data_IF_298471815031
#
_entry.id   IF_298471815031
#
_cell.length_a   1.000
_cell.length_b   1.000
_cell.length_c   1.000
_cell.angle_alpha   90.00
_cell.angle_beta   90.00
_cell.angle_gamma   90.00
#
_symmetry.space_group_name_H-M   'P 1'
#
loop_
_entity.id
_entity.type
_entity.pdbx_description
1 polymer ?
#
# COMPACT_ATOMS: atom_id res chain seq x y z
N UNK A 1 29.67 15.33 35.42
CA UNK A 1 28.42 14.84 35.14
C UNK A 1 28.42 14.96 33.47
N UNK A 2 27.75 14.30 32.94
CA UNK A 2 27.49 13.04 32.40
C UNK A 2 27.82 12.31 31.31
N UNK A 3 28.80 10.88 31.51
CA UNK A 3 29.18 10.30 30.07
C UNK A 3 28.19 8.91 30.43
N UNK A 4 27.93 8.50 29.60
CA UNK A 4 27.23 6.78 29.29
C UNK A 4 25.89 6.75 29.48
N UNK A 5 25.31 6.55 28.12
CA UNK A 5 24.03 5.59 28.11
C UNK A 5 24.22 4.49 26.59
N UNK A 6 25.48 3.40 26.82
CA UNK A 6 25.45 3.20 25.46
C UNK A 6 25.96 1.39 25.86
N UNK A 7 24.79 0.36 26.40
CA UNK A 7 25.44 -0.83 26.22
C UNK A 7 23.97 -1.40 26.33
N UNK A 8 23.84 -2.40 25.36
CA UNK A 8 22.65 -3.40 25.81
C UNK A 8 21.95 -4.20 24.82
N UNK A 9 23.04 -5.19 23.47
CA UNK A 9 22.76 -5.95 22.86
C UNK A 9 24.35 -6.79 22.90
N UNK A 10 23.68 -8.00 23.90
CA UNK A 10 24.63 -9.06 24.17
C UNK A 10 23.68 -10.19 24.26
N UNK A 11 23.19 -11.31 24.23
CA UNK A 11 23.12 -12.73 23.70
C UNK A 11 22.23 -13.05 25.24
N UNK A 12 21.55 -14.15 24.75
CA UNK A 12 20.55 -14.98 26.12
C UNK A 12 20.65 -14.80 27.30
N UNK A 13 20.41 -14.04 28.22
CA UNK A 13 20.46 -14.34 29.80
C UNK A 13 19.19 -14.13 30.46
N UNK A 14 18.36 -15.12 30.74
CA UNK A 14 17.20 -15.24 31.87
C UNK A 14 16.37 -14.12 32.13
N UNK A 15 15.57 -13.79 31.68
CA UNK A 15 14.09 -13.09 32.13
C UNK A 15 13.81 -13.61 33.49
N UNK A 16 14.24 -13.00 35.03
CA UNK A 16 13.43 -12.97 35.69
C UNK A 16 12.63 -11.66 35.67
N UNK A 17 11.08 -11.40 35.83
CA UNK A 17 10.59 -10.50 36.63
C UNK A 17 10.71 -9.21 36.24
N UNK A 18 10.03 -8.68 35.56
CA UNK A 18 9.14 -7.10 35.42
C UNK A 18 9.01 -6.59 34.16
N UNK A 19 8.19 -6.20 33.73
CA UNK A 19 7.30 -5.66 32.76
C UNK A 19 6.99 -6.20 31.53
N UNK A 20 5.61 -7.09 31.53
CA UNK A 20 4.98 -7.79 29.82
C UNK A 20 5.00 -6.91 28.75
N UNK A 21 5.22 -5.85 28.87
CA UNK A 21 4.85 -4.74 27.59
C UNK A 21 5.86 -3.69 26.99
N UNK A 22 6.13 -4.67 25.53
CA UNK A 22 7.26 -4.11 24.58
C UNK A 22 6.59 -3.29 23.63
N UNK A 23 6.96 -1.72 24.15
CA UNK A 23 6.70 -0.92 22.54
C UNK A 23 7.99 -1.11 21.61
N UNK A 24 7.86 -1.57 21.14
CA UNK A 24 8.74 -1.77 19.85
C UNK A 24 8.65 -0.47 18.90
N UNK A 25 9.44 0.04 19.22
CA UNK A 25 9.98 2.10 19.16
C UNK A 25 11.17 1.94 18.33
N UNK A 26 11.03 1.49 17.09
CA UNK A 26 12.09 1.49 15.80
C UNK A 26 12.28 3.27 15.65
N UNK A 27 13.38 3.22 16.61
CA UNK A 27 13.78 4.83 16.42
C UNK A 27 13.94 5.52 15.14
N UNK A 28 12.96 5.94 14.70
CA UNK A 28 13.04 6.63 13.36
C UNK A 28 11.80 7.88 13.95
N UNK A 29 12.31 8.96 13.88
CA UNK A 29 12.12 10.16 14.38
C UNK A 29 10.90 10.50 13.60
N UNK A 30 9.25 10.64 14.04
CA UNK A 30 7.71 10.59 13.88
C UNK A 30 7.74 11.63 12.48
N UNK A 31 8.07 11.23 11.39
CA UNK A 31 7.99 11.28 9.98
C UNK A 31 7.51 9.86 9.53
N UNK A 32 6.37 9.39 9.69
CA UNK A 32 5.57 8.52 8.97
C UNK A 32 5.85 8.63 7.61
N UNK A 33 6.39 7.40 6.52
CA UNK A 33 6.92 7.70 5.07
C UNK A 33 5.92 8.14 4.88
N UNK A 34 5.67 9.44 4.06
CA UNK A 34 4.70 10.01 4.16
C UNK A 34 4.87 10.56 2.29
N UNK A 35 4.20 10.64 1.14
CA UNK A 35 4.38 11.33 0.25
C UNK A 35 4.94 12.48 0.49
N UNK A 36 5.68 13.14 -0.15
CA UNK A 36 6.24 14.75 -0.26
C UNK A 36 4.65 15.63 -0.44
N UNK A 37 4.63 16.36 0.41
CA UNK A 37 3.39 17.02 0.48
C UNK A 37 1.95 16.45 1.31
N UNK A 38 2.45 15.54 2.06
CA UNK A 38 1.18 14.76 2.68
C UNK A 38 0.80 14.89 3.68
N UNK A 39 -0.57 14.84 4.44
CA UNK A 39 -1.47 15.30 5.10
C UNK A 39 -1.09 14.80 6.33
N UNK A 40 -1.44 15.33 7.85
CA UNK A 40 -0.96 14.48 8.81
C UNK A 40 -1.58 13.49 9.42
N UNK A 41 -2.46 12.84 8.91
CA UNK A 41 -3.58 11.82 9.43
C UNK A 41 -3.27 10.78 8.91
N UNK A 42 -2.46 10.35 7.78
CA UNK A 42 -2.10 9.09 7.03
C UNK A 42 -1.05 8.31 7.58
N UNK A 43 -1.03 7.20 8.19
CA UNK A 43 -0.42 6.70 8.89
C UNK A 43 -0.55 6.83 10.20
N UNK A 44 -0.13 8.38 11.00
CA UNK A 44 -0.22 8.53 11.94
C UNK A 44 -1.42 8.84 12.96
N UNK A 45 -2.74 8.40 12.17
CA UNK A 45 -3.59 8.46 13.16
C UNK A 45 -3.87 7.12 13.90
N UNK A 46 -3.81 6.22 13.08
CA UNK A 46 -3.99 4.75 13.53
C UNK A 46 -2.55 4.55 14.59
N UNK A 47 -1.59 5.00 14.50
CA UNK A 47 -0.87 4.82 15.89
C UNK A 47 -0.78 5.12 17.25
N UNK A 48 -1.92 6.92 16.75
CA UNK A 48 -1.87 7.74 18.15
C UNK A 48 -3.41 7.11 18.84
N UNK A 49 -4.27 6.68 17.81
CA UNK A 49 -5.45 6.05 18.51
C UNK A 49 -4.88 4.64 19.21
N UNK A 50 -3.76 3.87 18.90
CA UNK A 50 -3.94 2.83 19.36
C UNK A 50 -3.07 3.06 20.56
N UNK A 51 -1.93 4.27 20.70
CA UNK A 51 -1.31 4.35 22.05
C UNK A 51 -2.44 5.18 23.05
N UNK A 52 -3.27 6.15 22.69
CA UNK A 52 -4.26 6.79 23.82
C UNK A 52 -5.55 5.43 23.71
N UNK A 53 -5.53 4.28 23.13
CA UNK A 53 -6.75 3.91 23.57
C UNK A 53 -5.86 2.89 24.60
N UNK A 54 -4.36 2.12 24.80
CA UNK A 54 -3.58 1.64 25.89
C UNK A 54 -3.55 3.08 26.76
N UNK A 55 -3.29 4.28 27.07
CA UNK A 55 -3.66 4.87 27.91
C UNK A 55 -4.58 4.78 28.98
N UNK A 56 -5.67 4.93 27.55
CA UNK A 56 -7.19 4.70 28.45
C UNK A 56 -7.39 3.43 29.19
N UNK A 57 -6.77 2.29 29.33
CA UNK A 57 -7.06 0.81 29.17
C UNK A 57 -5.98 1.34 31.04
N UNK A 58 -4.87 1.52 30.64
CA UNK A 58 -4.17 1.89 31.85
C UNK A 58 -4.43 2.77 32.99
N UNK A 59 -5.38 3.94 32.84
CA UNK A 59 -5.54 4.94 33.72
C UNK A 59 -6.70 3.94 34.37
N UNK A 60 -7.83 3.51 33.64
CA UNK A 60 -8.93 2.54 33.82
C UNK A 60 -8.54 1.29 34.66
N UNK A 61 -7.50 0.86 34.91
CA UNK A 61 -7.00 -0.49 35.70
C UNK A 61 -7.08 -1.57 34.89
N UNK A 62 -7.85 -1.77 33.28
CA UNK A 62 -8.33 -2.66 32.83
C UNK A 62 -7.16 -2.96 31.81
N UNK A 63 -6.02 -2.63 31.57
CA UNK A 63 -4.47 -3.26 30.91
C UNK A 63 -4.33 -4.46 31.39
N UNK A 64 -4.19 -4.41 32.86
CA UNK A 64 -3.71 -5.57 33.52
C UNK A 64 -4.70 -6.60 33.39
N UNK A 65 -5.80 -6.30 33.03
CA UNK A 65 -6.76 -7.53 32.58
C UNK A 65 -7.56 -8.15 31.53
N UNK A 66 -6.77 -7.69 30.49
CA UNK A 66 -6.32 -8.06 29.19
C UNK A 66 -5.23 -9.53 29.42
N UNK A 67 -6.68 -10.72 28.58
CA UNK A 67 -5.99 -12.14 28.28
C UNK A 67 -4.76 -12.18 27.20
N UNK A 68 -4.38 -11.58 26.76
CA UNK A 68 -3.22 -11.17 25.45
C UNK A 68 -2.63 -10.46 25.54
N UNK A 69 -1.30 -10.04 25.19
CA UNK A 69 -0.68 -8.65 25.29
C UNK A 69 -0.86 -8.10 24.26
N UNK A 70 -0.77 -6.93 24.15
CA UNK A 70 -1.11 -5.88 22.93
C UNK A 70 0.27 -5.35 22.50
N UNK A 71 0.62 -5.49 21.60
CA UNK A 71 1.67 -4.76 20.73
C UNK A 71 1.02 -3.76 19.89
N UNK A 72 1.85 -2.67 19.83
CA UNK A 72 1.41 -1.66 18.55
C UNK A 72 2.57 -1.58 18.15
N UNK A 73 2.79 -1.45 16.77
CA UNK A 73 3.36 -1.43 15.02
C UNK A 73 3.39 -0.20 14.55
N UNK A 74 4.59 0.27 14.76
CA UNK A 74 4.84 1.30 13.89
C UNK A 74 5.56 1.20 12.51
N UNK A 75 4.80 0.44 11.36
CA UNK A 75 5.84 0.46 10.45
C UNK A 75 6.65 1.41 9.45
N UNK A 76 7.71 0.62 9.02
CA UNK A 76 8.12 1.67 8.66
C UNK A 76 8.46 1.48 6.72
N UNK A 77 8.69 2.60 5.95
CA UNK A 77 8.82 2.25 4.34
C UNK A 77 7.64 2.02 3.74
N UNK A 78 6.58 2.68 4.79
CA UNK A 78 5.22 2.29 3.54
C UNK A 78 5.02 2.26 1.97
N UNK A 79 5.09 4.24 1.98
CA UNK A 79 5.12 4.80 0.49
C UNK A 79 6.46 4.62 -0.50
N UNK A 80 6.92 3.90 0.12
CA UNK A 80 7.96 3.34 -0.59
C UNK A 80 9.46 4.57 -1.43
N UNK A 81 8.92 5.92 -0.97
CA UNK A 81 9.25 6.90 -1.15
C UNK A 81 11.19 7.00 -1.13
N UNK A 82 11.68 5.98 -0.20
CA UNK A 82 13.25 5.85 -0.25
C UNK A 82 13.99 4.92 -0.43
N UNK A 83 13.34 3.87 -0.92
CA UNK A 83 14.00 2.86 -1.68
C UNK A 83 13.50 2.08 -2.94
N UNK A 84 12.54 2.53 -3.27
CA UNK A 84 11.45 2.40 -4.26
C UNK A 84 10.60 1.05 -3.73
N UNK A 85 10.68 0.75 -2.67
CA UNK A 85 9.73 -1.15 -2.22
C UNK A 85 8.90 -0.21 -1.61
N UNK A 86 7.95 -0.44 -2.00
CA UNK A 86 6.60 -0.29 -0.74
C UNK A 86 6.73 -1.13 0.57
N UNK A 87 6.43 -0.94 1.68
CA UNK A 87 5.99 -1.90 2.35
C UNK A 87 6.85 -2.69 2.65
N UNK A 88 8.18 -1.79 2.89
CA UNK A 88 9.42 -2.54 3.50
C UNK A 88 9.26 -3.15 5.16
N UNK A 89 8.63 -2.27 5.92
CA UNK A 89 8.86 -2.86 7.26
C UNK A 89 7.15 -4.34 7.47
N UNK A 90 6.25 -4.20 6.64
CA UNK A 90 5.18 -4.64 6.82
C UNK A 90 5.34 -6.12 6.39
N UNK A 91 6.11 -5.87 4.91
CA UNK A 91 6.85 -6.90 4.24
C UNK A 91 7.27 -8.17 4.83
N UNK A 92 8.30 -7.37 6.07
CA UNK A 92 9.04 -8.02 6.64
C UNK A 92 7.98 -9.01 7.92
N UNK A 93 7.50 -8.25 8.78
CA UNK A 93 6.44 -8.94 9.61
C UNK A 93 5.71 -9.88 8.89
N UNK A 94 5.11 -9.57 7.60
CA UNK A 94 4.49 -10.85 6.75
C UNK A 94 5.27 -12.23 6.20
N UNK A 95 6.83 -11.90 6.72
CA UNK A 95 7.28 -12.71 5.72
C UNK A 95 7.91 -12.98 4.72
N UNK A 96 7.38 -11.83 3.66
CA UNK A 96 6.88 -12.22 2.06
C UNK A 96 8.29 -11.03 1.43
N UNK A 97 8.95 -10.23 2.55
CA UNK A 97 10.18 -9.16 2.37
C UNK A 97 11.11 -10.31 1.82
N UNK A 98 11.87 -10.11 0.14
CA UNK A 98 12.96 -10.72 -0.53
C UNK A 98 14.10 -10.26 -0.07
N UNK A 99 15.42 -11.67 0.92
CA UNK A 99 16.44 -10.84 0.98
C UNK A 99 17.00 -10.25 0.36
N UNK A 100 17.02 -10.06 -1.12
CA UNK A 100 17.56 -9.30 -2.00
C UNK A 100 16.99 -7.86 -1.84
N UNK A 101 16.19 -7.40 -1.41
CA UNK A 101 15.37 -6.31 -1.56
C UNK A 101 16.56 -5.78 -0.10
N UNK A 102 17.53 -6.37 0.99
CA UNK A 102 17.92 -5.69 1.72
C UNK A 102 19.49 -5.54 1.05
N UNK A 103 20.18 -5.33 -0.36
CA UNK A 103 20.82 -4.94 -1.06
C UNK A 103 20.80 -4.03 -1.92
N UNK A 104 19.61 -3.55 -1.98
CA UNK A 104 18.59 -2.55 -2.74
C UNK A 104 19.42 -1.13 -2.68
N UNK A 105 20.35 -0.52 -3.92
CA UNK A 105 21.19 0.49 -3.40
C UNK A 105 20.47 1.67 -4.97
N UNK A 106 19.73 2.43 -4.54
CA UNK A 106 19.03 3.09 -5.72
C UNK A 106 19.69 4.80 -5.73
N UNK A 107 19.97 5.74 -4.92
CA UNK A 107 19.90 6.85 -4.88
C UNK A 107 21.07 7.55 -4.41
N UNK A 108 22.01 6.88 -3.50
CA UNK A 108 23.02 7.25 -2.99
C UNK A 108 24.25 6.21 -2.37
N UNK A 109 24.32 4.74 -2.85
CA UNK A 109 25.45 4.19 -2.28
C UNK A 109 25.06 3.45 -1.26
N UNK A 110 23.63 3.70 -0.54
CA UNK A 110 23.51 3.20 0.82
C UNK A 110 22.39 2.32 0.72
N UNK A 111 22.42 1.04 0.79
CA UNK A 111 21.65 -0.32 0.83
C UNK A 111 20.22 -0.24 2.06
N UNK A 112 19.59 -0.66 2.05
CA UNK A 112 19.00 -0.96 3.29
C UNK A 112 19.17 -1.29 4.07
N UNK A 113 20.34 -2.12 4.21
CA UNK A 113 20.65 -2.62 5.37
C UNK A 113 21.49 -2.18 6.18
N UNK A 114 22.29 -0.77 4.63
CA UNK A 114 23.34 0.11 5.35
C UNK A 114 22.23 1.62 5.85
N UNK A 115 21.18 2.02 5.73
CA UNK A 115 20.42 2.59 6.28
C UNK A 115 19.96 2.13 7.71
N UNK A 116 19.57 0.76 7.50
CA UNK A 116 19.19 0.27 9.10
C UNK A 116 20.15 0.14 10.35
N UNK A 117 21.54 -0.20 9.76
CA UNK A 117 22.73 0.15 10.65
C UNK A 117 22.99 1.30 10.62
N UNK A 118 22.63 2.26 10.23
CA UNK A 118 22.84 3.72 10.62
C UNK A 118 22.15 3.85 11.94
N UNK A 119 21.20 3.23 11.66
CA UNK A 119 20.08 3.74 12.46
C UNK A 119 19.90 2.43 14.14
N UNK A 120 21.26 2.12 14.10
CA UNK A 120 21.19 1.02 14.79
C UNK A 120 20.90 -0.58 14.51
N UNK A 121 20.00 -0.51 13.63
CA UNK A 121 19.65 -1.85 13.42
C UNK A 121 20.49 -3.04 12.64
N UNK A 122 20.41 -3.94 13.80
CA UNK A 122 21.19 -5.61 13.00
C UNK A 122 20.57 -6.02 12.34
N UNK A 123 20.40 -6.30 10.84
CA UNK A 123 19.49 -7.01 10.01
C UNK A 123 20.36 -8.30 9.59
N UNK A 124 20.59 -9.41 9.84
CA UNK A 124 20.72 -10.32 8.97
C UNK A 124 19.37 -11.02 8.15
N UNK A 125 19.95 -11.53 7.02
CA UNK A 125 19.39 -12.99 6.60
C UNK A 125 17.95 -13.74 7.36
N UNK A 126 18.97 -14.30 8.44
CA UNK A 126 18.52 -15.20 9.08
C UNK A 126 17.55 -14.38 9.95
N UNK A 127 17.91 -13.04 10.42
CA UNK A 127 17.13 -12.47 11.68
C UNK A 127 16.07 -12.14 11.10
N UNK A 128 15.85 -11.61 9.15
CA UNK A 128 14.80 -11.39 8.50
C UNK A 128 13.37 -12.42 8.19
N UNK A 129 13.90 -13.04 8.50
CA UNK A 129 13.16 -14.61 8.48
C UNK A 129 12.50 -14.87 9.89
N UNK A 130 12.81 -14.63 10.78
CA UNK A 130 12.05 -14.72 12.39
C UNK A 130 11.20 -13.18 12.68
N UNK A 131 11.13 -12.13 11.52
CA UNK A 131 10.01 -11.46 12.20
C UNK A 131 9.17 -11.49 11.98
N UNK A 132 8.68 -12.96 11.08
CA UNK A 132 7.24 -13.41 10.71
C UNK A 132 6.31 -13.33 11.89
N UNK A 133 5.11 -12.54 11.55
CA UNK A 133 4.10 -13.16 12.69
C UNK A 133 3.16 -13.84 12.21
N UNK A 134 2.77 -14.31 13.55
CA UNK A 134 1.76 -15.38 13.31
C UNK A 134 0.43 -14.34 12.79
N UNK A 135 -0.34 -15.02 11.48
CA UNK A 135 -1.61 -13.72 10.75
C UNK A 135 -2.66 -14.22 12.11
N UNK A 136 -2.87 -15.03 12.72
CA UNK A 136 -3.74 -15.16 13.58
C UNK A 136 -3.52 -14.35 15.13
N UNK A 137 -2.52 -13.71 15.36
CA UNK A 137 -1.96 -12.74 16.32
C UNK A 137 -2.25 -11.03 15.90
N UNK A 138 -2.64 -11.06 14.73
CA UNK A 138 -2.98 -9.57 14.48
C UNK A 138 -4.57 -9.53 14.18
N UNK A 139 -5.11 -8.10 15.05
CA UNK A 139 -6.55 -7.85 15.41
C UNK A 139 -7.25 -6.97 14.67
N UNK A 140 -6.11 -5.55 14.28
CA UNK A 140 -6.63 -4.64 13.19
C UNK A 140 -5.84 -3.69 13.04
N UNK A 141 -6.18 -2.79 12.16
CA UNK A 141 -5.59 -1.23 11.89
C UNK A 141 -6.52 -0.66 11.64
N UNK A 142 -6.43 0.96 12.21
CA UNK A 142 -6.64 2.08 11.84
C UNK A 142 -6.93 3.42 10.94
N UNK A 143 -7.56 3.75 9.86
CA UNK A 143 -6.70 4.79 8.82
C UNK A 143 -7.86 5.45 8.87
N UNK A 144 -7.52 6.68 8.03
CA UNK A 144 -8.46 7.48 7.55
C UNK A 144 -9.18 6.76 5.88
N UNK A 145 -9.73 7.22 6.05
CA UNK A 145 -10.97 6.86 4.52
C UNK A 145 -9.81 6.80 3.32
N UNK A 146 -9.10 8.33 3.01
CA UNK A 146 -8.53 8.59 2.03
C UNK A 146 -9.92 8.87 0.87
N UNK A 147 -10.67 8.72 0.81
CA UNK A 147 -12.05 9.15 -0.03
C UNK A 147 -13.13 9.88 0.59
N UNK A 148 -13.88 10.29 0.00
CA UNK A 148 -14.95 11.01 0.08
C UNK A 148 -16.46 10.38 0.46
N UNK A 149 -16.37 8.68 0.76
CA UNK A 149 -17.38 8.05 0.68
C UNK A 149 -18.02 8.36 2.54
N UNK A 150 -17.39 8.16 3.88
CA UNK A 150 -18.07 8.39 4.63
C UNK A 150 -18.65 9.93 4.77
N UNK A 151 -18.19 10.97 4.56
CA UNK A 151 -18.17 12.10 4.68
C UNK A 151 -19.59 12.11 3.60
N UNK A 152 -19.95 11.49 2.21
CA UNK A 152 -20.52 11.73 1.35
C UNK A 152 -22.17 10.86 2.42
N UNK A 153 -21.84 10.10 3.27
CA UNK A 153 -23.02 8.59 3.47
C UNK A 153 -23.09 9.60 4.80
N UNK A 154 -22.71 10.79 5.66
CA UNK A 154 -22.66 11.59 7.24
C UNK A 154 -22.61 10.25 8.07
N UNK A 155 -21.28 9.34 7.71
CA UNK A 155 -21.12 8.16 8.80
C UNK A 155 -19.30 8.88 9.26
N UNK A 156 -18.84 8.35 10.48
CA UNK A 156 -17.73 8.65 11.44
C UNK A 156 -17.13 7.87 11.25
N UNK A 157 -17.45 6.39 10.90
CA UNK A 157 -16.50 5.08 10.92
C UNK A 157 -17.25 4.34 9.81
N UNK A 158 -16.23 3.49 9.40
CA UNK A 158 -16.45 2.44 8.29
C UNK A 158 -15.90 1.06 8.73
N UNK A 159 -16.53 -0.18 8.44
CA UNK A 159 -15.76 -1.35 8.62
C UNK A 159 -15.26 -1.63 7.23
N UNK A 160 -14.08 -1.62 7.16
CA UNK A 160 -13.28 -2.15 6.00
C UNK A 160 -13.33 -3.32 5.78
N UNK A 161 -13.92 -3.97 4.86
CA UNK A 161 -14.16 -5.41 4.03
C UNK A 161 -12.90 -6.06 3.71
N UNK A 162 -12.09 -5.10 2.72
CA UNK A 162 -11.23 -6.18 2.04
C UNK A 162 -10.73 -4.36 1.14
N UNK A 163 -9.52 -5.05 0.76
CA UNK A 163 -8.43 -4.05 -0.08
C UNK A 163 -8.93 -4.63 -1.00
N UNK A 164 -8.82 -3.14 -2.37
CA UNK A 164 -9.48 -3.67 -3.57
C UNK A 164 -7.87 -4.40 -4.26
N UNK A 165 -8.12 -5.51 -5.79
CA UNK A 165 -7.13 -5.56 -6.12
C UNK A 165 -6.59 -5.09 -7.14
N UNK A 166 -5.28 -4.46 -7.52
CA UNK A 166 -4.73 -3.55 -8.25
C UNK A 166 -3.95 -4.28 -9.83
N UNK A 167 -4.14 -3.59 -11.12
CA UNK A 167 -3.40 -4.07 -11.84
C UNK A 167 -3.59 -2.92 -12.95
N UNK A 168 -2.22 -2.62 -12.98
CA UNK A 168 -1.48 -1.58 -13.87
C UNK A 168 -0.82 -1.63 -15.50
N UNK A 169 -1.28 -0.82 -16.30
CA UNK A 169 -1.65 -1.85 -17.04
C UNK A 169 -0.92 -0.57 -18.05
N UNK A 170 0.72 -0.85 -19.67
CA UNK A 170 0.51 0.82 -19.90
C UNK A 170 0.01 0.36 -21.55
N UNK A 171 -0.31 1.34 -22.16
CA UNK A 171 -1.03 0.84 -22.88
C UNK A 171 -0.69 1.71 -24.19
N UNK A 172 0.00 1.28 -25.59
CA UNK A 172 0.41 1.91 -26.28
C UNK A 172 0.16 2.17 -27.46
N UNK A 173 -0.85 3.03 -28.23
CA UNK A 173 -1.60 3.14 -29.53
C UNK A 173 -0.42 3.63 -30.64
N UNK A 174 -0.41 2.90 -31.43
CA UNK A 174 0.52 3.00 -32.52
C UNK A 174 -0.50 3.87 -33.71
N UNK A 175 0.06 3.96 -34.49
CA UNK A 175 -0.44 5.24 -35.96
C UNK A 175 0.37 5.25 -36.99
N UNK A 176 -0.17 6.22 -38.07
CA UNK A 176 0.52 6.43 -39.50
C UNK A 176 0.69 8.39 -39.07
N UNK A 177 2.29 8.23 -39.13
CA UNK A 177 2.80 9.78 -39.14
C UNK A 177 1.93 10.00 -40.86
N UNK A 178 1.44 11.79 -40.36
CA UNK A 178 1.30 12.33 -41.80
C UNK A 178 1.20 13.71 -41.94
N UNK A 179 1.18 14.63 -42.83
CA UNK A 179 1.01 15.66 -42.51
C UNK A 179 -0.36 16.42 -42.55
N UNK A 180 -0.66 17.27 -41.34
CA UNK A 180 -2.18 17.63 -40.68
C UNK A 180 -2.54 18.48 -41.62
N UNK A 181 -2.19 18.84 -42.71
CA UNK A 181 -2.82 19.61 -43.64
C UNK A 181 -3.01 18.85 -45.16
N UNK A 182 -2.46 18.56 -45.23
CA UNK A 182 -2.73 17.34 -46.79
C UNK A 182 -3.84 15.59 -46.35
N UNK A 183 -3.29 15.18 -45.28
CA UNK A 183 -3.65 13.89 -45.53
C UNK A 183 -5.03 13.73 -44.93
N UNK A 184 -6.12 13.55 -46.28
CA UNK A 184 -7.43 13.27 -46.12
C UNK A 184 -7.71 12.64 -44.80
N UNK A 185 -9.21 12.76 -43.70
CA UNK A 185 -9.56 12.26 -43.06
C UNK A 185 -9.54 10.59 -43.15
N UNK A 186 -10.27 10.55 -44.02
CA UNK A 186 -10.32 9.22 -44.52
C UNK A 186 -9.24 8.53 -44.17
N UNK A 187 -8.06 8.55 -44.38
CA UNK A 187 -7.02 7.99 -44.65
C UNK A 187 -6.00 7.99 -42.99
N UNK A 188 -6.31 8.70 -42.32
CA UNK A 188 -5.62 8.83 -41.14
C UNK A 188 -5.71 7.71 -40.15
N UNK A 189 -4.43 7.41 -39.78
CA UNK A 189 -4.51 6.47 -38.78
C UNK A 189 -3.70 7.30 -37.22
N UNK A 190 -4.70 8.12 -37.00
CA UNK A 190 -4.33 8.71 -35.72
C UNK A 190 -4.42 8.37 -34.61
N UNK A 191 -3.16 7.79 -33.65
CA UNK A 191 -3.24 7.39 -32.52
C UNK A 191 -3.91 8.03 -31.13
N UNK A 192 -4.04 9.72 -31.54
CA UNK A 192 -3.96 10.33 -30.30
C UNK A 192 -5.98 10.56 -30.31
N UNK A 193 -6.53 10.16 -31.59
CA UNK A 193 -7.96 10.06 -31.26
C UNK A 193 -8.69 8.59 -31.36
N UNK A 194 -7.72 7.78 -31.87
CA UNK A 194 -8.00 6.32 -30.74
C UNK A 194 -7.44 5.95 -29.51
N UNK A 195 -6.28 6.90 -28.86
CA UNK A 195 -6.62 6.69 -27.73
C UNK A 195 -7.36 7.24 -26.80
N UNK A 196 -8.02 8.77 -27.11
CA UNK A 196 -9.15 9.56 -26.74
C UNK A 196 -10.18 8.23 -26.55
N UNK A 197 -10.54 7.80 -27.43
CA UNK A 197 -11.88 6.83 -27.96
C UNK A 197 -11.73 5.60 -27.01
N UNK A 198 -10.81 4.86 -26.65
CA UNK A 198 -10.44 4.06 -25.65
C UNK A 198 -10.27 4.34 -24.35
N UNK A 199 -9.76 5.68 -24.21
CA UNK A 199 -10.47 6.19 -22.77
C UNK A 199 -11.81 6.51 -22.30
N UNK A 200 -12.47 6.89 -22.99
CA UNK A 200 -13.71 7.04 -22.52
C UNK A 200 -14.55 5.97 -22.82
N UNK A 201 -13.87 4.83 -23.55
CA UNK A 201 -14.82 3.49 -23.47
C UNK A 201 -14.60 2.77 -22.05
N UNK A 202 -13.44 3.06 -22.06
CA UNK A 202 -12.77 2.63 -20.78
C UNK A 202 -13.39 2.85 -19.19
N UNK A 203 -13.97 4.33 -19.30
CA UNK A 203 -14.25 4.79 -18.47
C UNK A 203 -16.31 4.22 -18.16
N UNK A 204 -16.60 4.56 -19.73
CA UNK A 204 -18.13 3.71 -19.41
C UNK A 204 -18.03 2.53 -19.20
N UNK A 205 -17.26 1.47 -19.43
CA UNK A 205 -17.35 0.13 -18.69
C UNK A 205 -17.11 0.50 -17.41
N UNK A 206 -16.22 1.73 -16.59
CA UNK A 206 -15.94 1.05 -15.43
C UNK A 206 -17.34 1.66 -14.78
N UNK A 207 -18.33 2.58 -15.51
CA UNK A 207 -19.60 2.78 -14.91
C UNK A 207 -20.13 2.32 -15.18
N UNK A 208 -20.81 1.59 -16.07
CA UNK A 208 -21.66 0.32 -16.31
C UNK A 208 -21.25 -0.52 -17.09
N UNK A 209 -20.35 -1.75 -16.67
CA UNK A 209 -19.91 -2.69 -16.90
C UNK A 209 -20.74 -3.94 -16.99
N UNK A 210 -22.10 -4.14 -16.54
CA UNK A 210 -23.21 -4.82 -17.58
C UNK A 210 -23.79 -4.85 -18.95
N UNK A 211 -23.16 -2.94 -19.84
CA UNK A 211 -23.90 -2.92 -21.07
C UNK A 211 -21.78 -3.56 -21.80
N UNK A 212 -21.45 -3.91 -21.09
CA UNK A 212 -20.13 -4.11 -22.06
C UNK A 212 -19.80 -5.34 -21.75
N UNK A 213 -19.85 -5.93 -20.52
CA UNK A 213 -19.66 -7.49 -20.08
C UNK A 213 -20.33 -8.54 -20.92
N UNK A 214 -19.97 -9.13 -21.53
CA UNK A 214 -20.87 -10.19 -22.18
C UNK A 214 -20.81 -11.54 -21.43
N UNK A 215 -22.15 -12.42 -20.73
CA UNK A 215 -21.99 -13.67 -19.93
C UNK A 215 -21.67 -14.75 -21.11
N UNK A 216 -20.33 -14.79 -21.24
CA UNK A 216 -19.76 -16.18 -21.81
C UNK A 216 -19.58 -17.48 -20.78
N UNK A 217 -20.07 -17.61 -20.45
CA UNK A 217 -19.78 -19.36 -18.61
C UNK A 217 -19.01 -18.88 -18.04
N UNK A 218 -17.82 -17.87 -18.47
CA UNK A 218 -16.81 -17.48 -17.52
C UNK A 218 -16.99 -16.50 -16.41
N UNK A 219 -17.93 -15.43 -16.91
CA UNK A 219 -18.20 -14.26 -15.82
C UNK A 219 -20.12 -14.55 -15.78
N UNK A 220 -19.94 -14.77 -14.25
CA UNK A 220 -21.76 -15.29 -13.53
C UNK A 220 -22.04 -13.53 -13.45
N UNK A 221 -23.17 -13.69 -13.20
CA UNK A 221 -23.91 -12.25 -13.07
C UNK A 221 -24.20 -11.49 -12.07
N UNK A 222 -23.14 -12.36 -10.75
CA UNK A 222 -22.62 -11.90 -9.76
C UNK A 222 -21.05 -10.87 -9.88
N UNK A 223 -20.76 -11.76 -10.91
CA UNK A 223 -19.31 -11.12 -11.13
C UNK A 223 -19.44 -9.60 -11.70
N UNK A 224 -20.01 -9.69 -12.69
CA UNK A 224 -20.45 -7.83 -13.47
C UNK A 224 -21.33 -7.41 -11.98
N UNK A 225 -22.31 -7.41 -11.57
CA UNK A 225 -22.73 -7.18 -10.65
C UNK A 225 -21.48 -6.37 -8.90
N UNK A 226 -20.24 -7.50 -8.79
CA UNK A 226 -19.22 -6.92 -7.97
C UNK A 226 -18.85 -5.74 -8.27
N UNK A 227 -18.43 -6.14 -10.03
CA UNK A 227 -17.58 -4.91 -10.91
C UNK A 227 -18.21 -3.83 -10.47
N UNK A 228 -19.68 -3.64 -10.85
CA UNK A 228 -20.16 -2.11 -11.00
C UNK A 228 -20.04 -1.28 -9.97
N UNK A 229 -19.88 -2.25 -8.87
CA UNK A 229 -19.74 -1.64 -7.30
C UNK A 229 -18.29 -1.12 -6.83
N UNK A 230 -17.06 -1.87 -7.44
CA UNK A 230 -15.98 -1.72 -6.82
C UNK A 230 -14.82 -1.64 -8.36
N UNK A 231 -15.55 -1.10 -9.61
CA UNK A 231 -14.08 -0.91 -10.56
C UNK A 231 -14.18 0.60 -10.44
N UNK A 232 -12.83 0.70 -10.61
CA UNK A 232 -11.94 2.14 -10.45
C UNK A 232 -11.21 2.10 -11.80
N UNK A 233 -11.18 2.68 -12.81
CA UNK A 233 -10.27 2.90 -13.32
C UNK A 233 -10.00 4.81 -13.69
N UNK A 234 -7.85 4.64 -13.85
CA UNK A 234 -7.64 5.85 -14.12
C UNK A 234 -6.54 5.65 -15.00
N UNK A 235 -6.84 6.94 -15.95
CA UNK A 235 -5.68 7.36 -16.98
C UNK A 235 -4.64 8.01 -16.56
N UNK A 236 -3.47 7.65 -16.35
CA UNK A 236 -2.08 8.26 -16.08
C UNK A 236 -1.75 8.97 -17.59
N UNK A 237 -0.29 8.90 -17.10
CA UNK A 237 1.14 9.88 -17.80
C UNK A 237 0.30 9.58 -19.43
N UNK A 238 0.31 10.62 -20.34
CA UNK A 238 0.22 10.78 -21.60
C UNK A 238 1.09 10.95 -22.60
N UNK A 239 2.08 10.19 -23.56
CA UNK A 239 2.98 10.63 -24.11
C UNK A 239 3.09 10.68 -25.68
N UNK A 240 3.56 12.10 -26.44
CA UNK A 240 3.58 12.25 -27.52
C UNK A 240 4.41 13.28 -28.61
N UNK A 241 5.29 13.47 -29.49
CA UNK A 241 3.86 12.57 -30.84
C UNK A 241 5.04 11.04 -31.57
N UNK A 242 4.48 10.86 -32.25
CA UNK A 242 4.07 9.64 -32.93
C UNK A 242 3.53 8.20 -32.69
N UNK A 243 3.30 8.10 -31.30
CA UNK A 243 2.61 6.77 -30.64
C UNK A 243 2.33 7.97 -29.57
N UNK A 244 0.78 6.96 -29.09
CA UNK A 244 0.66 7.76 -27.70
C UNK A 244 0.45 6.77 -26.61
N UNK A 245 1.38 6.80 -25.51
CA UNK A 245 1.41 6.20 -24.50
C UNK A 245 0.35 6.19 -23.65
N UNK A 246 -0.26 5.80 -22.56
CA UNK A 246 -0.88 6.15 -21.51
C UNK A 246 -0.82 4.93 -20.65
N UNK A 247 -1.25 5.28 -19.69
CA UNK A 247 -1.08 4.46 -18.22
C UNK A 247 -2.61 3.82 -17.61
N UNK A 248 -3.13 2.55 -17.68
CA UNK A 248 -4.54 2.23 -16.86
C UNK A 248 -4.51 1.52 -15.53
N UNK A 249 -4.87 1.57 -14.51
CA UNK A 249 -5.49 1.90 -12.78
C UNK A 249 -6.43 1.10 -12.87
N UNK A 250 -6.69 0.00 -12.82
CA UNK A 250 -7.93 -0.78 -12.85
C UNK A 250 -7.94 -1.43 -11.21
N UNK A 251 -9.12 -1.46 -10.72
CA UNK A 251 -8.81 -2.19 -9.25
C UNK A 251 -10.30 -2.64 -9.10
N UNK A 252 -10.38 -4.06 -7.99
CA UNK A 252 -11.68 -4.73 -7.99
C UNK A 252 -11.67 -5.26 -6.82
N UNK A 253 -12.64 -5.52 -6.21
CA UNK A 253 -12.59 -5.97 -4.77
C UNK A 253 -12.59 -7.28 -4.92
N UNK A 254 -12.63 -7.98 -5.82
CA UNK A 254 -12.88 -9.42 -6.25
C UNK A 254 -12.11 -9.77 -7.58
N UNK A 255 -11.18 -10.76 -7.15
CA UNK A 255 -10.68 -11.49 -8.34
C UNK A 255 -11.17 -12.61 -9.04
N UNK A 256 -11.26 -12.44 -10.14
CA UNK A 256 -12.51 -13.34 -11.21
C UNK A 256 -11.72 -15.05 -11.08
N UNK A 257 -10.30 -14.94 -9.92
CA UNK A 257 -9.88 -16.87 -10.11
C UNK A 257 -10.06 -16.97 -9.05
N UNK A 258 -11.08 -17.43 -8.47
CA UNK A 258 -11.23 -18.58 -7.47
C UNK A 258 -11.52 -20.04 -8.40
N UNK A 259 -10.08 -20.07 -7.93
CA UNK A 259 -10.63 -21.64 -8.32
C UNK A 259 -10.44 -22.20 -7.24
N UNK A 260 -11.87 -22.70 -7.18
CA UNK A 260 -12.56 -23.62 -6.12
C UNK A 260 -11.36 -25.12 -6.18
#
# INVERSE_FOLDING_TARGET
>A
MHKNFLQGLSSPQLLSEQEPYSVVDGGCRFADDTVIDAGMFDGALGIITALSALKVLNISGMLGKLRRPVEVIAFSDEEGVRFQSTFLGSAAIAGVLPVSTLHIDIFSGVTVQGALRENSIEITEENLLQLKYDPDSVWGYVHIEQGPVLETVGLPLGLVKGIAGQTRLRVTVKGSQGHAGTVPMTMRQDPMAAAAELIVLLESLCKQPEDYLSYDGQCTASTVQSLAGSLVCTVGDITWPVQVTFTVDVRAMDDLDEKQ
#
